data_IF_908771585530
#
_entry.id   IF_908771585530
#
_cell.length_a   1.000
_cell.length_b   1.000
_cell.length_c   1.000
_cell.angle_alpha   90.00
_cell.angle_beta   90.00
_cell.angle_gamma   90.00
#
_symmetry.space_group_name_H-M   'P 1'
#
loop_
_entity.id
_entity.type
_entity.pdbx_description
1 polymer ?
#
# COMPACT_ATOMS: atom_id res chain seq x y z
N UNK A 1 -21.88 -2.34 -12.53
CA UNK A 1 -19.93 -2.27 -12.62
C UNK A 1 -19.36 -3.69 -11.53
N UNK A 2 -20.32 -4.36 -10.53
CA UNK A 2 -19.94 -5.48 -9.58
C UNK A 2 -19.69 -6.03 -10.86
N UNK A 3 -20.83 -6.99 -11.23
CA UNK A 3 -21.02 -7.81 -12.40
C UNK A 3 -19.93 -8.03 -13.66
N UNK A 4 -19.38 -6.60 -14.25
CA UNK A 4 -18.13 -6.85 -15.17
C UNK A 4 -16.85 -6.89 -14.09
N UNK A 5 -16.67 -6.45 -12.89
CA UNK A 5 -15.56 -7.28 -12.39
C UNK A 5 -15.46 -8.73 -12.43
N UNK A 6 -17.00 -9.20 -11.64
CA UNK A 6 -17.08 -10.51 -11.36
C UNK A 6 -16.55 -11.28 -12.72
N UNK A 7 -17.14 -10.88 -13.58
CA UNK A 7 -16.97 -11.15 -15.67
C UNK A 7 -15.29 -11.31 -15.75
N UNK A 8 -14.59 -10.32 -15.35
CA UNK A 8 -13.57 -10.20 -15.24
C UNK A 8 -12.33 -11.04 -14.53
N UNK A 9 -12.92 -11.45 -13.20
CA UNK A 9 -12.08 -12.54 -12.45
C UNK A 9 -12.31 -13.82 -12.89
N UNK A 10 -13.56 -13.98 -13.20
CA UNK A 10 -13.81 -15.14 -13.97
C UNK A 10 -13.17 -15.53 -15.19
N UNK A 11 -12.52 -14.67 -16.32
CA UNK A 11 -12.14 -14.98 -17.13
C UNK A 11 -10.71 -15.40 -16.64
N UNK A 12 -9.83 -14.85 -15.77
CA UNK A 12 -8.29 -15.00 -15.31
C UNK A 12 -8.67 -16.63 -14.54
N UNK A 13 -9.82 -16.49 -13.58
CA UNK A 13 -9.45 -17.87 -12.43
C UNK A 13 -11.45 -17.66 -12.76
N UNK A 14 -12.09 -19.24 -13.66
CA UNK A 14 -13.11 -19.72 -13.90
C UNK A 14 -14.03 -20.59 -12.35
N UNK A 15 -12.84 -21.04 -11.57
CA UNK A 15 -13.22 -21.67 -10.27
C UNK A 15 -13.02 -20.53 -9.25
N UNK A 16 -12.46 -20.00 -9.29
CA UNK A 16 -12.72 -18.87 -8.03
C UNK A 16 -14.32 -18.22 -7.49
N UNK A 17 -14.63 -18.68 -5.91
CA UNK A 17 -15.83 -18.22 -5.50
C UNK A 17 -15.42 -16.60 -5.10
N UNK A 18 -16.00 -16.09 -5.23
CA UNK A 18 -16.47 -14.24 -4.98
C UNK A 18 -17.22 -14.20 -3.76
N UNK A 19 -17.01 -13.71 -2.66
CA UNK A 19 -18.02 -13.58 -1.95
C UNK A 19 -17.58 -11.83 -1.98
N UNK A 20 -19.05 -11.33 -2.07
CA UNK A 20 -19.30 -9.50 -1.90
C UNK A 20 -19.20 -9.00 -0.45
N UNK A 21 -18.00 -8.19 -0.37
CA UNK A 21 -18.46 -7.79 0.85
C UNK A 21 -18.39 -5.92 1.28
N UNK A 22 -18.52 -5.46 2.08
CA UNK A 22 -18.48 -4.16 2.29
C UNK A 22 -17.38 -3.93 3.28
N UNK A 23 -16.37 -2.52 3.58
CA UNK A 23 -15.54 -2.75 4.53
C UNK A 23 -14.77 -3.80 4.80
N UNK A 24 -14.59 -4.71 4.12
CA UNK A 24 -14.15 -5.78 4.21
C UNK A 24 -15.09 -6.86 5.53
N UNK A 25 -15.92 -6.76 5.72
CA UNK A 25 -16.87 -7.54 6.60
C UNK A 25 -16.84 -8.62 6.06
N UNK A 26 -16.50 -9.84 5.82
CA UNK A 26 -16.83 -11.38 5.65
C UNK A 26 -17.20 -12.05 6.77
N UNK A 27 -17.82 -13.78 6.53
CA UNK A 27 -17.95 -14.33 7.38
C UNK A 27 -15.96 -15.13 6.69
N UNK A 28 -15.48 -15.38 8.47
CA UNK A 28 -14.43 -16.00 8.60
C UNK A 28 -14.35 -17.52 7.92
N UNK A 29 -15.05 -18.04 8.38
CA UNK A 29 -15.76 -19.61 8.26
C UNK A 29 -15.90 -19.47 6.20
N UNK A 30 -16.12 -19.10 5.63
CA UNK A 30 -15.88 -18.49 4.23
C UNK A 30 -15.10 -18.71 3.14
N UNK A 31 -13.83 -18.32 4.31
CA UNK A 31 -12.68 -17.65 3.84
C UNK A 31 -11.25 -18.42 4.33
N UNK A 32 -11.40 -18.90 5.77
CA UNK A 32 -10.06 -19.20 6.12
C UNK A 32 -10.56 -20.49 6.31
N UNK A 33 -9.75 -21.38 5.96
CA UNK A 33 -9.38 -23.48 6.04
C UNK A 33 -10.47 -24.05 4.97
N UNK A 34 -10.24 -23.10 3.99
CA UNK A 34 -11.04 -23.99 2.21
C UNK A 34 -10.28 -24.90 1.92
N UNK A 35 -8.92 -25.04 1.71
CA UNK A 35 -8.10 -25.88 1.70
C UNK A 35 -8.20 -25.82 -0.22
N UNK A 36 -8.52 -24.54 -1.03
CA UNK A 36 -8.90 -24.40 -2.12
C UNK A 36 -7.75 -24.27 -3.14
N UNK A 37 -6.40 -24.37 -2.69
CA UNK A 37 -5.30 -25.06 -3.61
C UNK A 37 -5.31 -26.39 -3.74
N UNK A 38 -5.65 -27.03 -4.93
CA UNK A 38 -5.61 -28.08 -5.82
C UNK A 38 -3.99 -28.20 -6.47
N UNK A 39 -3.00 -28.71 -6.53
CA UNK A 39 -2.30 -29.10 -7.25
C UNK A 39 -2.79 -29.53 -8.62
N UNK A 40 -3.34 -30.44 -8.89
CA UNK A 40 -4.22 -31.53 -9.58
C UNK A 40 -5.03 -30.39 -10.58
N UNK A 41 -5.75 -28.90 -10.13
CA UNK A 41 -6.08 -28.50 -11.15
C UNK A 41 -5.24 -27.30 -11.48
N UNK A 42 -4.27 -27.15 -10.55
CA UNK A 42 -2.94 -25.94 -11.03
C UNK A 42 -2.40 -26.70 -12.30
N UNK A 43 -2.15 -28.04 -12.52
CA UNK A 43 -1.36 -28.76 -13.47
C UNK A 43 -2.51 -29.05 -14.33
N UNK A 44 -3.84 -28.48 -14.53
CA UNK A 44 -4.17 -28.93 -15.51
C UNK A 44 -4.43 -27.58 -16.59
N UNK A 45 -4.48 -26.43 -15.95
CA UNK A 45 -4.32 -24.92 -16.18
C UNK A 45 -3.44 -24.84 -16.75
N UNK A 46 -2.11 -25.32 -15.60
CA UNK A 46 -0.42 -24.73 -15.95
C UNK A 46 0.06 -26.21 -15.64
N UNK A 47 0.41 -26.92 -17.37
CA UNK A 47 1.29 -28.52 -16.81
C UNK A 47 2.40 -28.42 -16.23
N UNK A 48 3.29 -27.09 -16.50
CA UNK A 48 4.58 -26.79 -16.86
C UNK A 48 5.11 -26.03 -14.93
N UNK A 49 3.91 -25.69 -14.81
CA UNK A 49 4.07 -25.27 -12.88
C UNK A 49 4.87 -25.68 -11.77
N UNK A 50 5.27 -26.60 -11.83
CA UNK A 50 6.68 -27.26 -11.20
C UNK A 50 7.36 -27.58 -11.73
N UNK A 51 7.96 -26.97 -13.26
CA UNK A 51 8.88 -27.70 -13.84
C UNK A 51 9.51 -26.23 -14.44
N UNK A 52 8.53 -25.25 -14.62
CA UNK A 52 9.39 -24.32 -14.96
C UNK A 52 9.92 -23.24 -14.05
N UNK A 53 11.10 -23.17 -14.43
CA UNK A 53 12.62 -21.95 -13.44
C UNK A 53 11.38 -21.66 -14.23
N UNK A 54 10.74 -20.21 -13.44
CA UNK A 54 10.48 -18.73 -13.51
C UNK A 54 11.92 -18.23 -13.29
N UNK A 55 12.70 -17.80 -13.74
CA UNK A 55 13.01 -16.51 -14.11
C UNK A 55 12.16 -15.60 -13.39
N UNK A 56 12.12 -15.47 -12.05
CA UNK A 56 12.03 -14.18 -11.65
C UNK A 56 12.54 -12.83 -12.07
N UNK A 57 12.28 -12.60 -13.16
CA UNK A 57 12.83 -10.87 -13.33
C UNK A 57 11.85 -10.23 -12.04
N UNK A 58 12.65 -9.80 -11.03
CA UNK A 58 12.55 -8.65 -10.39
C UNK A 58 12.75 -7.26 -10.98
N UNK A 59 11.33 -7.08 -11.09
CA UNK A 59 11.49 -5.45 -11.49
C UNK A 59 12.62 -4.89 -10.53
N UNK A 60 14.11 -4.64 -10.96
CA UNK A 60 14.90 -4.63 -10.25
C UNK A 60 14.79 -2.37 -10.23
N UNK A 61 13.46 -2.20 -11.19
CA UNK A 61 13.37 -0.50 -11.34
C UNK A 61 12.40 -0.46 -9.73
N UNK A 62 11.69 -1.33 -9.07
CA UNK A 62 10.68 -0.85 -7.94
C UNK A 62 11.87 -1.26 -6.80
N UNK A 63 11.78 0.09 -6.05
CA UNK A 63 12.60 -0.12 -4.59
C UNK A 63 11.24 0.74 -3.79
N UNK A 64 11.86 0.19 -2.70
CA UNK A 64 11.25 1.07 -1.42
C UNK A 64 12.20 1.96 -0.69
N UNK A 65 11.75 3.13 0.13
CA UNK A 65 12.22 3.88 0.80
C UNK A 65 11.18 4.13 2.07
N UNK A 66 12.38 4.20 3.11
CA UNK A 66 11.56 4.45 4.64
C UNK A 66 12.05 5.58 5.14
N UNK A 67 11.09 6.61 5.05
CA UNK A 67 11.27 7.75 5.76
C UNK A 67 10.56 8.08 7.84
N UNK A 68 11.60 8.64 8.46
CA UNK A 68 11.65 8.86 9.65
C UNK A 68 11.32 10.15 10.48
N UNK A 69 11.03 11.05 10.93
CA UNK A 69 11.19 11.97 11.68
C UNK A 69 10.30 11.51 13.15
N UNK A 70 11.37 11.84 14.28
CA UNK A 70 11.02 12.02 15.99
C UNK A 70 10.82 12.81 16.29
N UNK A 71 10.42 13.92 15.53
CA UNK A 71 9.87 15.65 15.57
C UNK A 71 8.32 15.53 15.19
N UNK A 72 7.39 15.93 15.82
CA UNK A 72 5.75 16.04 14.94
C UNK A 72 5.81 17.03 13.53
N UNK A 73 5.38 16.90 12.65
CA UNK A 73 4.76 16.91 11.68
C UNK A 73 4.13 18.20 11.19
N UNK A 74 4.49 19.22 10.44
CA UNK A 74 3.39 20.53 10.40
C UNK A 74 2.70 19.63 9.15
N UNK A 75 1.22 20.05 9.53
CA UNK A 75 0.39 19.33 8.26
C UNK A 75 0.20 19.92 7.05
N UNK A 76 0.15 21.39 6.87
CA UNK A 76 0.14 22.20 5.96
C UNK A 76 0.95 21.94 4.94
N UNK A 77 2.72 22.11 5.46
CA UNK A 77 4.04 21.49 4.75
C UNK A 77 3.85 20.53 4.34
N UNK A 78 3.27 19.61 4.64
CA UNK A 78 2.99 17.59 4.66
C UNK A 78 1.91 17.75 3.41
N UNK A 79 1.14 18.12 3.72
CA UNK A 79 -0.08 18.38 2.36
C UNK A 79 0.83 19.22 1.28
N UNK A 80 1.07 20.16 1.68
CA UNK A 80 2.23 20.80 0.12
C UNK A 80 2.97 20.24 -0.31
N UNK A 81 3.68 19.32 0.04
CA UNK A 81 5.01 18.79 -0.33
C UNK A 81 4.62 17.81 -0.75
N UNK A 82 3.70 16.67 -0.26
CA UNK A 82 2.86 15.55 -0.78
C UNK A 82 2.36 15.76 -2.06
N UNK A 83 1.36 16.67 -1.93
CA UNK A 83 0.79 17.23 -3.11
C UNK A 83 1.39 17.51 -4.39
N UNK A 84 2.64 18.21 -3.79
CA UNK A 84 3.17 18.45 -5.09
C UNK A 84 4.18 17.33 -5.95
N UNK A 85 4.43 16.21 -4.84
CA UNK A 85 4.87 15.22 -5.04
C UNK A 85 4.34 14.35 -6.07
N UNK A 86 2.59 13.76 -5.70
CA UNK A 86 1.76 13.62 -6.30
C UNK A 86 1.65 14.03 -8.09
N UNK A 87 1.53 15.02 -7.77
CA UNK A 87 1.25 15.80 -9.06
C UNK A 87 2.30 15.11 -10.28
N UNK A 88 3.84 15.45 -10.16
CA UNK A 88 4.78 15.19 -10.25
C UNK A 88 5.16 14.21 -10.48
N UNK A 89 5.06 13.20 -9.68
CA UNK A 89 5.86 11.85 -9.93
C UNK A 89 5.13 10.64 -9.19
N UNK A 90 3.72 10.99 -8.94
CA UNK A 90 2.64 9.78 -8.38
C UNK A 90 2.96 9.08 -9.29
N UNK A 91 2.37 8.91 -10.95
CA UNK A 91 3.01 7.41 -11.49
C UNK A 91 3.80 6.64 -10.91
N UNK A 92 4.99 7.80 -10.84
CA UNK A 92 5.95 6.47 -10.51
C UNK A 92 5.88 6.03 -9.11
N UNK A 93 5.35 6.37 -8.14
CA UNK A 93 5.05 5.99 -7.03
C UNK A 93 3.59 5.18 -6.83
N UNK A 94 4.12 3.83 -6.71
CA UNK A 94 3.24 2.79 -6.80
C UNK A 94 2.05 2.50 -5.12
N UNK A 95 2.94 2.41 -4.71
CA UNK A 95 2.44 2.57 -3.18
C UNK A 95 2.84 3.77 -1.69
N UNK A 96 2.30 4.06 -1.26
CA UNK A 96 2.55 4.86 -0.25
C UNK A 96 1.88 4.83 1.16
N UNK A 97 2.84 4.42 2.37
CA UNK A 97 1.87 4.13 4.11
C UNK A 97 3.23 4.51 5.04
N UNK A 98 1.90 5.44 6.04
CA UNK A 98 2.34 5.77 7.07
C UNK A 98 1.61 6.12 7.85
N UNK A 99 2.41 6.20 9.39
CA UNK A 99 2.00 6.70 10.82
C UNK A 99 2.27 8.44 10.90
N UNK A 100 1.84 8.74 11.03
CA UNK A 100 2.24 10.42 11.11
C UNK A 100 1.81 10.75 12.45
N UNK A 101 2.88 11.73 12.92
CA UNK A 101 2.52 12.97 14.28
C UNK A 101 2.65 14.20 13.88
N UNK A 102 1.37 14.88 13.73
CA UNK A 102 1.15 16.27 13.26
C UNK A 102 1.35 16.57 14.70
N UNK A 103 1.77 17.52 14.99
CA UNK A 103 1.56 19.38 16.00
C UNK A 103 0.25 19.73 15.98
N UNK A 104 -0.05 19.24 17.16
CA UNK A 104 -1.47 19.79 17.73
C UNK A 104 -2.42 18.73 18.10
N UNK A 105 -2.00 17.73 17.35
CA UNK A 105 -2.84 16.66 17.37
C UNK A 105 -2.52 15.35 18.26
N UNK A 106 -3.56 14.90 19.02
CA UNK A 106 -3.44 13.51 19.78
C UNK A 106 -3.43 12.17 19.53
N UNK A 107 -4.00 12.11 18.31
CA UNK A 107 -4.25 10.84 17.28
C UNK A 107 -3.05 10.27 16.76
N UNK A 108 -2.56 9.63 16.34
CA UNK A 108 -1.78 9.10 15.29
C UNK A 108 -2.56 8.90 14.18
N UNK A 109 -1.89 10.02 13.03
CA UNK A 109 -2.64 9.67 11.57
C UNK A 109 -1.85 9.10 10.77
N UNK A 110 -3.20 7.94 10.30
CA UNK A 110 -2.78 6.57 9.52
C UNK A 110 -3.14 6.93 8.41
N UNK A 111 -1.70 6.98 7.13
CA UNK A 111 -1.86 7.71 5.95
C UNK A 111 -1.58 6.18 4.89
N UNK A 112 -2.50 6.42 3.65
CA UNK A 112 -2.27 5.16 2.37
C UNK A 112 -2.43 5.76 1.47
N UNK A 113 -1.52 5.43 0.37
CA UNK A 113 -1.38 5.60 -1.43
C UNK A 113 -1.24 4.72 -1.71
N UNK A 114 -2.18 4.83 -3.14
CA UNK A 114 -1.67 3.71 -4.38
C UNK A 114 -1.64 4.70 -5.76
N UNK A 115 -0.90 4.73 -6.14
CA UNK A 115 -0.46 5.57 -7.27
C UNK A 115 -0.95 7.41 -6.53
N UNK A 116 -2.05 7.98 -7.38
CA UNK A 116 -2.49 9.50 -7.14
C UNK A 116 -3.20 9.04 -6.25
N UNK A 117 -4.23 8.20 -5.82
CA UNK A 117 -4.96 7.68 -4.63
C UNK A 117 -4.27 8.14 -3.61
N UNK A 118 -4.43 8.61 -2.50
CA UNK A 118 -4.31 8.66 -1.58
C UNK A 118 -5.54 8.87 -0.40
N UNK A 119 -5.41 8.14 0.76
CA UNK A 119 -6.52 8.29 1.80
C UNK A 119 -6.04 8.14 3.08
N UNK A 120 -6.39 8.82 4.28
CA UNK A 120 -5.51 9.01 5.97
C UNK A 120 -6.79 9.18 6.62
N UNK A 121 -6.70 8.66 7.84
CA UNK A 121 -7.45 9.22 9.00
C UNK A 121 -6.90 9.33 9.97
N UNK A 122 -6.93 10.00 11.33
CA UNK A 122 -6.69 10.04 12.66
C UNK A 122 -7.25 8.44 12.96
N UNK A 123 -6.34 7.41 13.97
CA UNK A 123 -6.72 6.59 14.47
C UNK A 123 -5.98 5.99 15.58
N UNK A 124 -7.31 6.88 16.78
CA UNK A 124 -6.51 6.35 17.86
C UNK A 124 -5.21 7.30 18.87
N UNK A 125 -5.34 7.31 19.84
CA UNK A 125 -3.75 7.98 20.70
C UNK A 125 -2.90 6.78 20.39
N UNK A 126 -1.64 7.53 20.19
CA UNK A 126 -0.20 6.78 20.58
C UNK A 126 -0.15 5.67 21.55
N UNK A 127 0.48 4.41 20.91
CA UNK A 127 0.78 3.75 22.49
C UNK A 127 1.97 4.38 23.48
N UNK A 128 1.91 3.71 24.66
CA UNK A 128 2.93 4.38 25.47
C UNK A 128 4.46 4.40 24.77
N UNK A 129 5.00 5.77 24.84
CA UNK A 129 6.63 6.04 23.83
C UNK A 129 6.35 6.88 24.04
N UNK A 130 7.47 7.20 23.24
CA UNK A 130 7.95 8.41 21.82
C UNK A 130 7.34 8.05 21.01
N UNK A 131 6.29 8.77 20.21
CA UNK A 131 6.13 9.30 18.79
C UNK A 131 6.75 9.58 18.02
N UNK A 132 6.86 8.77 16.53
CA UNK A 132 8.00 8.74 15.67
C UNK A 132 7.09 8.85 14.29
N UNK A 133 6.61 9.93 13.27
CA UNK A 133 6.07 9.77 11.96
C UNK A 133 7.01 8.44 11.55
N UNK A 134 6.65 7.92 10.26
CA UNK A 134 6.89 6.28 10.01
C UNK A 134 6.23 6.88 8.62
N UNK A 135 6.71 6.59 7.29
CA UNK A 135 6.22 7.03 5.91
C UNK A 135 7.54 6.00 5.01
N UNK A 136 6.56 5.02 4.67
CA UNK A 136 7.15 4.08 2.94
C UNK A 136 7.13 4.60 1.86
N UNK A 137 7.72 4.29 1.26
CA UNK A 137 7.16 4.83 -0.48
C UNK A 137 7.71 3.11 -0.82
N UNK A 138 6.92 2.42 -1.84
CA UNK A 138 7.22 1.55 -2.91
C UNK A 138 7.32 2.17 -4.31
N UNK A 139 7.95 2.34 -4.94
CA UNK A 139 7.95 2.81 -6.59
C UNK A 139 9.18 2.64 -7.41
N UNK A 140 9.54 3.64 -8.36
CA UNK A 140 10.29 3.67 -9.33
C UNK A 140 11.03 4.68 -9.26
N UNK A 141 11.99 4.80 -9.52
CA UNK A 141 13.07 6.55 -9.60
C UNK A 141 12.93 6.84 -8.39
N UNK A 142 12.76 6.65 -7.19
CA UNK A 142 12.30 6.95 -6.06
C UNK A 142 13.66 7.90 -5.64
N UNK A 143 14.99 7.26 -5.69
CA UNK A 143 16.26 7.83 -5.13
C UNK A 143 16.34 9.63 -5.79
N UNK A 144 15.46 9.76 -7.12
CA UNK A 144 15.55 10.64 -7.81
C UNK A 144 14.63 12.05 -7.29
N UNK A 145 14.01 11.69 -6.20
CA UNK A 145 12.64 12.35 -5.74
C UNK A 145 12.66 13.32 -4.65
N UNK A 146 13.88 13.25 -4.29
CA UNK A 146 13.97 13.96 -2.95
C UNK A 146 13.67 13.48 -2.01
N UNK A 147 13.13 12.55 -1.39
CA UNK A 147 11.82 12.28 -0.29
C UNK A 147 12.17 12.78 0.57
N UNK A 148 13.89 12.26 1.26
CA UNK A 148 14.34 12.63 2.66
C UNK A 148 13.94 14.08 3.09
N UNK A 149 14.56 14.71 2.18
CA UNK A 149 14.64 16.22 2.34
C UNK A 149 13.32 17.27 2.11
N UNK A 150 12.74 16.44 1.57
CA UNK A 150 10.89 16.88 1.51
C UNK A 150 10.30 16.92 2.79
N UNK A 151 10.46 15.68 3.48
CA UNK A 151 9.98 14.88 4.45
C UNK A 151 10.37 15.70 5.56
N UNK A 152 11.39 15.63 5.45
CA UNK A 152 12.28 16.41 6.93
C UNK A 152 12.45 17.98 6.45
N UNK A 153 11.89 18.72 5.97
CA UNK A 153 11.65 19.93 5.61
C UNK A 153 9.69 20.06 5.85
N UNK A 154 9.18 18.84 6.55
CA UNK A 154 7.45 18.92 6.72
C UNK A 154 7.97 19.22 8.49
N UNK A 155 9.15 19.38 8.86
CA UNK A 155 9.08 19.23 10.61
C UNK A 155 8.41 20.52 10.86
N UNK A 156 7.48 20.31 12.09
CA UNK A 156 7.07 21.67 12.86
C UNK A 156 8.09 21.98 13.69
N UNK A 157 8.11 23.67 13.50
CA UNK A 157 8.88 24.69 14.32
C UNK A 157 8.76 24.52 15.67
#
# INVERSE_FOLDING_TARGET
MVGLIEDRIRRINPYTKIIRTEHCAANLDEVLGLKAFSLDRVLEVEPDFLTSDHDHEHDDDVKSISLVADAPLDLDKFQTWFGQLLQTRGQDILRSKGILDFKGEEDRYVFQGVHMLMDGAPMGAWPEGSRQSRLVFIGRDLDTMGLEDGFAACRAA
#
